data_IF_776654759944
#
_entry.id   IF_776654759944
#
_cell.length_a   1.000
_cell.length_b   1.000
_cell.length_c   1.000
_cell.angle_alpha   90.00
_cell.angle_beta   90.00
_cell.angle_gamma   90.00
#
_symmetry.space_group_name_H-M   'P 1'
#
loop_
_entity.id
_entity.type
_entity.pdbx_description
1 polymer ?
#
# COMPACT_ATOMS: atom_id res chain seq x y z
N UNK A 1 22.36 13.28 -0.20
CA UNK A 1 21.67 12.19 0.43
C UNK A 1 22.07 10.95 -0.50
N UNK A 2 22.21 9.50 -0.21
CA UNK A 2 23.01 8.45 -1.19
C UNK A 2 22.05 8.51 -2.25
N UNK A 3 22.86 8.13 -3.24
CA UNK A 3 22.15 7.98 -4.64
C UNK A 3 20.67 6.93 -4.90
N UNK A 4 20.59 5.48 -3.78
CA UNK A 4 19.98 5.19 -4.11
C UNK A 4 17.99 5.52 -3.46
N UNK A 5 18.39 6.32 -2.19
CA UNK A 5 17.45 7.58 -1.68
C UNK A 5 16.61 8.21 -2.89
N UNK A 6 17.64 8.95 -3.68
CA UNK A 6 17.24 9.81 -4.52
C UNK A 6 16.34 8.75 -5.63
N UNK A 7 16.78 8.01 -5.93
CA UNK A 7 16.45 6.84 -7.24
C UNK A 7 14.79 6.51 -6.25
N UNK A 8 14.72 5.77 -5.15
CA UNK A 8 13.57 5.77 -4.32
C UNK A 8 13.18 6.36 -4.30
N UNK A 9 13.17 7.75 -4.05
CA UNK A 9 12.29 8.84 -4.31
C UNK A 9 11.50 8.92 -5.37
N UNK A 10 12.55 9.23 -6.85
CA UNK A 10 11.66 9.90 -7.78
C UNK A 10 10.65 8.29 -8.43
N UNK A 11 11.59 7.02 -7.80
CA UNK A 11 10.20 6.30 -8.10
C UNK A 11 9.29 5.91 -7.77
N UNK A 12 9.29 6.63 -6.10
CA UNK A 12 7.88 6.60 -5.63
C UNK A 12 7.39 8.18 -6.06
N UNK A 13 7.85 8.55 -6.32
CA UNK A 13 6.73 9.95 -6.76
C UNK A 13 6.15 9.69 -8.26
N UNK A 14 6.85 8.97 -9.48
CA UNK A 14 6.52 8.20 -10.60
C UNK A 14 5.59 7.60 -10.56
N UNK A 15 5.50 6.63 -9.57
CA UNK A 15 4.75 5.57 -9.27
C UNK A 15 3.29 6.03 -8.62
N UNK A 16 3.14 6.89 -8.51
CA UNK A 16 2.06 8.01 -7.35
C UNK A 16 1.09 8.72 -8.08
N UNK A 17 2.19 9.56 -9.06
CA UNK A 17 1.97 11.04 -9.81
C UNK A 17 0.04 10.85 -10.59
N UNK A 18 -0.27 9.61 -10.54
CA UNK A 18 -1.61 9.42 -11.03
C UNK A 18 -2.16 8.31 -10.89
N UNK A 19 -3.30 8.44 -10.89
CA UNK A 19 -4.08 7.04 -11.20
C UNK A 19 -5.68 7.36 -11.18
N UNK A 20 -5.55 7.57 -12.54
CA UNK A 20 -7.11 7.89 -13.22
C UNK A 20 -8.17 8.31 -12.48
N UNK A 21 -8.98 8.27 -12.39
CA UNK A 21 -10.44 8.37 -11.62
C UNK A 21 -10.90 7.82 -10.36
N UNK A 22 -9.60 8.23 -9.83
CA UNK A 22 -9.95 7.52 -8.19
C UNK A 22 -10.58 8.50 -7.26
N UNK A 23 -11.03 8.21 -6.30
CA UNK A 23 -11.80 8.75 -4.90
C UNK A 23 -10.97 10.60 -4.78
N UNK A 24 -9.80 10.72 -4.55
CA UNK A 24 -9.11 12.28 -4.95
C UNK A 24 -9.43 12.67 -5.81
N UNK A 25 -8.70 11.78 -7.21
CA UNK A 25 -9.13 12.59 -8.23
C UNK A 25 -10.63 13.07 -8.39
N UNK A 26 -11.32 12.47 -7.98
CA UNK A 26 -12.89 13.11 -8.57
C UNK A 26 -13.23 13.57 -7.65
N UNK A 27 -13.02 13.47 -6.39
CA UNK A 27 -13.50 14.84 -5.52
C UNK A 27 -12.73 16.45 -5.71
N UNK A 28 -11.31 16.47 -6.57
CA UNK A 28 -10.57 17.61 -7.01
C UNK A 28 -11.66 17.96 -8.16
N UNK A 29 -11.60 16.97 -9.33
CA UNK A 29 -12.74 17.57 -10.11
C UNK A 29 -14.56 17.95 -9.89
N UNK A 30 -14.81 17.47 -8.74
CA UNK A 30 -15.88 18.17 -8.26
C UNK A 30 -15.93 19.13 -7.43
N UNK A 31 -15.10 19.61 -6.52
CA UNK A 31 -14.93 20.62 -6.18
C UNK A 31 -14.65 21.81 -6.88
N UNK A 32 -13.52 21.48 -8.10
CA UNK A 32 -13.55 22.23 -9.19
C UNK A 32 -14.72 22.67 -9.98
N UNK A 33 -15.54 21.70 -10.46
CA UNK A 33 -16.61 22.21 -11.53
C UNK A 33 -17.69 23.28 -10.47
N UNK A 34 -17.25 24.22 -9.53
CA UNK A 34 -18.51 25.05 -9.09
C UNK A 34 -16.92 26.33 -8.88
N UNK A 35 -15.97 26.22 -9.96
CA UNK A 35 -15.07 27.38 -9.94
C UNK A 35 -14.03 27.81 -8.44
N UNK A 36 -14.11 26.75 -7.21
CA UNK A 36 -13.83 26.63 -6.12
C UNK A 36 -12.33 26.93 -6.73
N UNK A 37 -11.67 27.87 -5.75
CA UNK A 37 -9.96 28.03 -6.05
C UNK A 37 -9.02 26.53 -6.25
N UNK A 38 -7.74 26.76 -6.83
CA UNK A 38 -7.17 25.53 -6.85
C UNK A 38 -6.81 25.00 -5.92
N UNK A 39 -6.05 25.96 -4.79
CA UNK A 39 -6.02 25.21 -3.99
C UNK A 39 -6.59 24.77 -2.75
N UNK A 40 -7.88 25.23 -3.15
CA UNK A 40 -9.14 24.24 -2.00
C UNK A 40 -9.32 23.34 -2.50
N UNK A 41 -9.23 23.11 -4.09
CA UNK A 41 -9.41 22.06 -4.89
C UNK A 41 -8.35 20.76 -4.31
N UNK A 42 -7.15 20.96 -4.37
CA UNK A 42 -6.30 20.43 -4.39
C UNK A 42 -6.48 20.11 -2.52
N UNK A 43 -6.55 20.62 -1.64
CA UNK A 43 -6.88 20.32 -0.16
C UNK A 43 -8.43 19.54 0.03
N UNK A 44 -9.21 19.92 -0.89
CA UNK A 44 -9.93 18.73 -0.55
C UNK A 44 -9.75 17.26 -0.93
N UNK A 45 -8.73 17.43 -2.23
CA UNK A 45 -8.19 16.36 -2.86
C UNK A 45 -7.45 15.59 -1.94
N UNK A 46 -6.72 16.32 -1.05
CA UNK A 46 -5.95 15.44 0.30
C UNK A 46 -6.92 15.19 1.19
N UNK A 47 -7.73 15.77 1.61
CA UNK A 47 -8.43 15.38 2.33
C UNK A 47 -9.30 13.89 2.16
N UNK A 48 -9.77 13.88 0.47
CA UNK A 48 -9.62 12.51 0.24
C UNK A 48 -9.31 11.32 0.27
N UNK A 49 -7.64 12.05 0.29
CA UNK A 49 -6.49 10.82 -0.11
C UNK A 49 -6.14 10.14 0.85
N UNK A 50 -6.74 11.12 2.13
CA UNK A 50 -6.21 10.66 3.73
C UNK A 50 -6.47 9.40 4.07
N UNK A 51 -8.14 9.27 3.58
CA UNK A 51 -8.74 8.33 4.10
C UNK A 51 -8.04 6.77 4.08
N UNK A 52 -8.60 6.23 5.15
CA UNK A 52 -7.39 4.88 5.15
C UNK A 52 -7.91 3.80 4.12
N UNK A 53 -9.00 3.78 3.74
CA UNK A 53 -9.63 3.17 2.49
C UNK A 53 -8.95 3.68 0.71
N UNK A 54 -8.04 4.89 0.91
CA UNK A 54 -7.77 5.44 0.08
C UNK A 54 -6.11 5.56 0.20
N UNK A 55 -5.36 7.06 0.37
CA UNK A 55 -4.05 6.51 0.31
C UNK A 55 -3.72 6.46 1.76
N UNK A 56 -4.31 6.28 3.10
CA UNK A 56 -3.77 5.86 4.23
C UNK A 56 -3.53 4.00 4.27
N UNK A 57 -3.84 3.79 3.39
CA UNK A 57 -3.45 2.09 2.97
C UNK A 57 -2.28 1.70 3.42
N UNK A 58 -1.25 2.33 3.14
CA UNK A 58 0.20 2.27 3.27
C UNK A 58 0.93 2.27 4.59
N UNK A 59 0.05 3.21 5.58
CA UNK A 59 0.20 3.07 6.96
C UNK A 59 -0.29 1.91 7.57
N UNK A 60 -1.37 1.62 7.12
CA UNK A 60 -2.09 0.56 7.41
C UNK A 60 -1.92 -1.11 6.59
N UNK A 61 -0.92 -1.10 6.37
CA UNK A 61 0.23 -2.36 5.92
C UNK A 61 1.24 -2.58 7.06
N UNK A 62 2.01 -0.78 7.30
CA UNK A 62 3.08 -1.54 7.91
C UNK A 62 2.69 -1.76 9.21
N UNK A 63 1.15 -1.06 9.77
CA UNK A 63 0.52 -1.54 11.02
C UNK A 63 0.36 -3.20 11.27
N UNK A 64 -0.36 -3.16 10.08
CA UNK A 64 -0.72 -4.90 9.97
C UNK A 64 0.40 -5.43 10.16
N UNK A 65 1.29 -5.52 9.34
CA UNK A 65 2.90 -6.25 9.87
C UNK A 65 3.21 -6.18 11.45
N UNK A 66 3.35 -4.85 11.84
CA UNK A 66 3.48 -4.85 12.92
C UNK A 66 2.70 -5.52 14.01
N UNK A 67 1.13 -5.95 13.62
CA UNK A 67 0.24 -6.88 14.68
C UNK A 67 0.38 -8.17 14.10
N UNK A 68 0.66 -8.38 13.08
CA UNK A 68 1.47 -9.93 12.48
C UNK A 68 3.04 -10.14 13.81
N UNK A 69 3.42 -9.41 13.36
CA UNK A 69 4.58 -9.64 14.25
C UNK A 69 5.51 -10.60 13.86
N UNK A 70 5.28 -12.02 13.72
CA UNK A 70 5.84 -13.34 13.14
C UNK A 70 5.44 -13.75 11.93
N UNK A 71 6.37 -14.67 11.35
CA UNK A 71 6.13 -15.45 10.39
C UNK A 71 5.13 -16.75 10.83
N UNK A 72 5.50 -17.33 11.99
CA UNK A 72 3.90 -18.06 12.20
C UNK A 72 2.77 -17.81 12.67
N UNK A 73 2.60 -16.59 13.02
CA UNK A 73 1.49 -15.59 12.91
C UNK A 73 0.70 -15.46 11.80
N UNK A 74 0.81 -15.63 10.35
CA UNK A 74 0.29 -15.15 9.23
C UNK A 74 -0.30 -15.86 9.11
N UNK A 75 -0.77 -17.16 9.09
CA UNK A 75 -1.87 -18.23 8.81
C UNK A 75 -2.75 -17.67 9.53
N UNK A 76 -2.66 -17.63 10.99
CA UNK A 76 -3.95 -17.21 11.89
C UNK A 76 -4.52 -15.67 11.52
N UNK A 77 -3.51 -14.72 10.74
CA UNK A 77 -3.86 -13.45 10.08
C UNK A 77 -4.96 -13.70 9.07
N UNK A 78 -4.12 -14.67 8.11
CA UNK A 78 -5.45 -14.96 7.14
C UNK A 78 -6.49 -15.33 7.30
N UNK A 79 -6.71 -16.45 8.12
CA UNK A 79 -7.88 -16.65 8.45
C UNK A 79 -8.78 -15.95 9.20
N UNK A 80 -8.44 -14.80 9.87
CA UNK A 80 -9.12 -14.14 9.84
C UNK A 80 -10.10 -12.96 9.34
N UNK A 81 -8.28 -12.69 8.19
CA UNK A 81 -8.89 -11.90 6.83
C UNK A 81 -10.31 -12.45 5.96
N UNK A 82 -10.60 -13.83 6.20
CA UNK A 82 -11.49 -14.71 5.25
C UNK A 82 -12.87 -14.59 6.44
N UNK A 83 -12.60 -14.66 7.52
CA UNK A 83 -13.98 -14.15 8.49
C UNK A 83 -14.97 -13.72 8.45
N UNK A 84 -15.85 -13.16 7.90
CA UNK A 84 -17.04 -11.97 7.50
C UNK A 84 -17.57 -11.43 8.74
N UNK A 85 -17.13 -12.27 10.17
CA UNK A 85 -17.24 -11.87 11.27
C UNK A 85 -16.50 -10.81 12.42
N UNK A 86 -15.36 -11.11 11.94
CA UNK A 86 -14.02 -10.53 12.07
C UNK A 86 -13.96 -9.13 10.98
N UNK A 87 -13.65 -7.36 11.89
CA UNK A 87 -13.66 -6.61 11.73
C UNK A 87 -11.92 -6.68 10.79
N UNK A 88 -10.94 -7.85 10.65
CA UNK A 88 -9.53 -7.25 10.54
C UNK A 88 -9.45 -7.67 8.44
N UNK A 89 -9.14 -6.63 8.12
CA UNK A 89 -8.77 -6.65 6.64
C UNK A 89 -7.61 -7.08 5.92
N UNK A 90 -7.07 -7.23 5.42
CA UNK A 90 -5.99 -7.94 4.59
C UNK A 90 -5.92 -7.02 3.82
N UNK A 91 -4.74 -5.68 4.22
CA UNK A 91 -4.52 -4.14 3.97
C UNK A 91 -3.14 -4.58 2.87
N UNK A 92 -3.13 -3.75 1.62
CA UNK A 92 -2.60 -3.63 0.46
C UNK A 92 -2.90 -5.02 -0.33
N UNK A 93 -3.83 -5.83 -0.46
CA UNK A 93 -4.09 -6.68 -1.38
C UNK A 93 -5.53 -6.30 -1.89
N UNK A 94 -6.17 -6.42 -3.21
CA UNK A 94 -6.99 -6.42 -3.92
C UNK A 94 -6.70 -4.93 -4.09
N UNK A 95 -7.19 -4.27 -5.56
CA UNK A 95 -7.62 -3.50 -6.35
C UNK A 95 -8.60 -3.02 -7.09
N UNK A 96 -9.43 -1.79 -7.00
CA UNK A 96 -10.54 -1.60 -7.55
C UNK A 96 -10.55 -1.60 -9.10
N UNK A 97 -9.01 -1.34 -9.99
CA UNK A 97 -8.93 -1.60 -11.30
C UNK A 97 -7.84 -3.00 -11.75
N UNK A 98 -7.12 -3.09 -11.29
CA UNK A 98 -6.08 -4.30 -11.32
C UNK A 98 -6.84 -5.68 -10.55
N UNK A 99 -7.39 -6.22 -11.54
CA UNK A 99 -7.70 -7.52 -10.80
C UNK A 99 -6.71 -8.81 -10.29
N UNK A 100 -5.67 -8.87 -11.03
CA UNK A 100 -4.86 -9.70 -11.34
C UNK A 100 -3.51 -9.34 -10.85
N UNK A 101 -3.00 -8.29 -10.85
CA UNK A 101 -1.37 -7.85 -10.26
C UNK A 101 -1.61 -6.27 -10.21
N UNK A 102 -1.22 -5.39 -9.83
CA UNK A 102 -0.91 -4.20 -9.62
C UNK A 102 0.69 -3.89 -10.23
N UNK A 103 1.12 -3.28 -11.91
CA UNK A 103 2.32 -2.78 -12.28
C UNK A 103 2.98 -2.23 -11.87
N UNK A 104 2.87 -1.17 -10.64
CA UNK A 104 3.51 -0.56 -9.49
C UNK A 104 4.14 -1.13 -8.98
N UNK A 105 3.59 -2.20 -8.22
CA UNK A 105 4.17 -3.09 -7.20
C UNK A 105 5.50 -3.89 -7.65
N UNK A 106 5.90 -4.39 -8.89
CA UNK A 106 6.91 -5.08 -9.65
C UNK A 106 8.20 -3.74 -9.21
N UNK A 107 8.09 -2.78 -9.57
CA UNK A 107 9.00 -1.27 -9.59
C UNK A 107 9.45 -1.34 -7.82
N UNK A 108 8.42 -0.97 -7.62
CA UNK A 108 8.27 -1.12 -5.81
C UNK A 108 8.98 -2.01 -4.91
N UNK A 109 8.53 -3.11 -5.19
CA UNK A 109 9.37 -4.39 -4.66
C UNK A 109 10.77 -4.48 -4.59
N UNK A 110 11.23 -4.37 -6.36
CA UNK A 110 12.70 -4.01 -6.65
C UNK A 110 13.31 -2.76 -5.58
N UNK A 111 13.08 -2.11 -5.49
CA UNK A 111 13.40 -0.60 -4.45
C UNK A 111 13.18 -0.97 -3.45
N UNK A 112 12.42 -1.60 -2.88
CA UNK A 112 12.13 -1.91 -1.96
C UNK A 112 13.55 -2.83 -0.96
N UNK A 113 13.54 -3.97 -1.92
CA UNK A 113 14.79 -4.87 -1.37
C UNK A 113 16.42 -3.66 -1.39
N UNK A 114 16.36 -2.53 -2.20
CA UNK A 114 17.82 -2.64 -2.33
C UNK A 114 17.66 -1.26 -1.14
N UNK A 115 16.30 -0.37 -0.95
CA UNK A 115 16.45 0.30 0.31
C UNK A 115 16.65 -0.07 1.28
N UNK A 116 16.05 -1.51 1.79
CA UNK A 116 16.19 -2.25 2.82
C UNK A 116 17.75 -2.83 3.46
N UNK A 117 18.36 -2.62 1.79
CA UNK A 117 19.62 -3.66 1.66
C UNK A 117 20.90 -2.34 2.76
N UNK A 118 20.95 -1.47 2.27
CA UNK A 118 21.10 -0.32 3.08
C UNK A 118 21.01 0.54 4.03
N UNK A 119 19.47 0.39 4.99
CA UNK A 119 19.63 0.34 5.99
C UNK A 119 19.30 -0.41 7.01
N UNK A 120 18.89 -1.67 6.72
CA UNK A 120 19.18 -2.71 7.90
C UNK A 120 19.83 -2.82 9.00
N UNK A 121 20.96 -2.57 8.52
CA UNK A 121 22.19 -1.92 10.05
C UNK A 121 21.30 -1.21 11.01
N UNK A 122 20.81 0.15 10.53
CA UNK A 122 20.26 0.80 11.13
C UNK A 122 19.18 0.48 11.99
N UNK A 123 18.19 0.51 10.78
CA UNK A 123 16.97 -0.31 11.23
C UNK A 123 16.50 -2.07 11.15
N UNK A 124 17.37 -2.89 12.05
CA UNK A 124 16.95 -4.11 11.71
C UNK A 124 15.77 -4.76 11.71
N UNK A 125 14.31 -3.92 12.02
CA UNK A 125 13.06 -3.65 12.00
C UNK A 125 12.55 -4.21 10.90
N UNK A 126 13.27 -3.07 9.20
CA UNK A 126 12.97 -3.16 8.22
C UNK A 126 12.78 -4.37 7.62
N UNK A 127 13.90 -5.16 7.52
CA UNK A 127 14.32 -6.86 7.34
C UNK A 127 13.10 -7.92 7.86
N UNK A 128 12.63 -7.50 9.07
CA UNK A 128 11.86 -8.15 9.40
C UNK A 128 10.42 -8.07 9.13
N UNK A 129 10.16 -6.45 8.48
CA UNK A 129 8.54 -6.15 7.99
C UNK A 129 8.97 -6.82 6.63
N UNK A 130 10.31 -7.19 5.84
CA UNK A 130 10.01 -7.34 4.43
C UNK A 130 10.05 -8.73 4.32
N UNK A 131 10.79 -9.10 5.10
CA UNK A 131 10.37 -10.65 5.29
C UNK A 131 8.84 -11.39 5.67
N UNK A 132 8.14 -10.83 6.61
CA UNK A 132 6.85 -10.67 6.91
C UNK A 132 5.69 -10.33 6.06
N UNK A 133 6.11 -9.70 4.92
CA UNK A 133 5.22 -8.96 4.12
C UNK A 133 5.58 -9.86 2.84
N UNK A 134 6.90 -10.45 2.26
CA UNK A 134 6.60 -11.35 1.48
C UNK A 134 6.17 -12.32 1.77
N UNK A 135 6.42 -13.31 3.04
CA UNK A 135 5.28 -14.56 2.65
C UNK A 135 4.08 -14.53 2.76
N UNK A 136 3.89 -13.38 3.39
CA UNK A 136 2.27 -13.13 3.64
C UNK A 136 2.07 -12.91 2.06
N UNK A 137 2.64 -12.25 1.54
CA UNK A 137 1.78 -12.16 0.01
C UNK A 137 2.10 -13.47 -0.77
N UNK A 138 2.77 -13.98 -0.44
CA UNK A 138 3.05 -15.90 -0.95
C UNK A 138 2.03 -16.72 -0.39
N UNK A 139 1.83 -16.38 0.77
CA UNK A 139 0.59 -17.78 1.36
C UNK A 139 -1.08 -16.96 0.20
N UNK A 140 -0.93 -15.43 0.39
CA UNK A 140 -2.32 -14.58 0.11
C UNK A 140 -2.55 -15.44 -1.12
N UNK A 141 -1.35 -15.10 -1.99
CA UNK A 141 -1.46 -15.36 -3.46
C UNK A 141 -1.71 -16.80 -3.85
N UNK A 142 -0.72 -17.97 -3.13
CA UNK A 142 -1.51 -19.31 -3.19
C UNK A 142 -3.21 -19.54 -2.78
N UNK A 143 -3.79 -18.52 -1.84
CA UNK A 143 -4.87 -19.05 -1.50
C UNK A 143 -6.14 -18.46 -2.22
N UNK A 144 -7.02 -19.97 -2.54
CA UNK A 144 -8.04 -20.06 -3.34
C UNK A 144 -9.18 -18.97 -2.66
N UNK A 145 -9.43 -18.73 -1.80
CA UNK A 145 -10.38 -17.48 -1.43
C UNK A 145 -10.05 -16.28 -1.85
N UNK A 146 -8.53 -15.87 -1.63
CA UNK A 146 -7.81 -14.39 -2.21
C UNK A 146 -7.96 -14.48 -3.92
N UNK A 147 -7.56 -15.39 -4.92
CA UNK A 147 -7.50 -15.59 -5.95
C UNK A 147 -8.83 -15.85 -7.03
N UNK A 148 -9.54 -15.89 -6.20
CA UNK A 148 -11.11 -15.86 -6.72
C UNK A 148 -11.46 -14.43 -6.48
N UNK A 149 -11.17 -13.70 -5.86
CA UNK A 149 -11.70 -12.04 -5.82
C UNK A 149 -11.13 -11.30 -6.62
#
# INVERSE_FOLDING_TARGET
PPQEFIDAMDLLLILHADHEQNASTSTVRIAGSSDADPFACIAAGIASLWGPSHGGANEAVVKMLRAIGTLDRIPMFIEKAKDKSDPFKLMGFGHRVYKNYDPRATQMKIMCHNVVDICENDDPELRTLLELAMELEKMACADDYFVKR
#
